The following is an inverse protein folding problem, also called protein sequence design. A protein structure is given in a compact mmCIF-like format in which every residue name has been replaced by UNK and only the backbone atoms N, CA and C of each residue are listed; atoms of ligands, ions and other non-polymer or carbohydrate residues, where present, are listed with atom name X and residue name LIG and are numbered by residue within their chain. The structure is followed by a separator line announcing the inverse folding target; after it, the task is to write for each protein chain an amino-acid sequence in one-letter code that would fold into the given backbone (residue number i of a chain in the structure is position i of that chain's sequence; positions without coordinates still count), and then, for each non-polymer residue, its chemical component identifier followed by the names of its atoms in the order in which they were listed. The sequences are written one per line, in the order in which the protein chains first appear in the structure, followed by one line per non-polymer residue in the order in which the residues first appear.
data_IF_218817168072
#
_entry.id   IF_218817168072
#
_cell.length_a   1.000
_cell.length_b   1.000
_cell.length_c   1.000
_cell.angle_alpha   90.00
_cell.angle_beta   90.00
_cell.angle_gamma   90.00
#
_symmetry.space_group_name_H-M   'P 1'
#
loop_
_entity.id
_entity.type
_entity.pdbx_description
1 polymer ?
#
# COMPACT_ATOMS: atom_id res chain seq x y z
N UNK A 1 9.14 8.82 -13.69
CA UNK A 1 8.29 7.66 -14.33
C UNK A 1 7.49 7.36 -14.03
N UNK A 2 6.39 7.25 -12.81
CA UNK A 2 5.32 8.05 -12.52
C UNK A 2 4.35 9.34 -12.99
N UNK A 3 5.22 10.49 -12.88
CA UNK A 3 4.34 11.47 -13.63
C UNK A 3 4.25 12.01 -15.06
N UNK A 4 4.93 10.76 -15.93
CA UNK A 4 4.75 10.77 -17.30
C UNK A 4 3.37 9.72 -17.78
N UNK A 5 3.52 8.85 -17.19
CA UNK A 5 2.34 7.51 -16.90
C UNK A 5 0.93 8.41 -16.49
N UNK A 6 1.05 9.24 -15.53
CA UNK A 6 0.09 9.92 -15.17
C UNK A 6 -0.23 11.19 -15.75
N UNK A 7 -0.03 11.85 -16.88
CA UNK A 7 0.26 13.33 -17.68
C UNK A 7 0.22 12.66 -18.99
N UNK A 8 0.29 11.31 -19.40
CA UNK A 8 0.03 10.49 -20.17
C UNK A 8 -1.50 9.99 -20.72
N UNK A 9 -1.94 10.17 -18.99
CA UNK A 9 -3.20 8.84 -19.15
C UNK A 9 -3.35 7.38 -18.95
N UNK A 10 -1.87 7.01 -18.78
CA UNK A 10 -1.46 5.85 -18.78
C UNK A 10 -2.30 5.08 -17.59
N UNK A 11 -2.33 5.92 -16.71
CA UNK A 11 -2.89 5.63 -15.31
C UNK A 11 -4.72 5.74 -15.29
N UNK A 12 -5.80 6.22 -16.05
CA UNK A 12 -7.00 6.50 -16.60
C UNK A 12 -7.47 5.09 -16.22
N UNK A 13 -7.06 3.63 -16.83
CA UNK A 13 -8.10 2.75 -16.51
C UNK A 13 -7.54 1.93 -15.21
N UNK A 14 -6.56 2.13 -14.81
CA UNK A 14 -5.98 1.44 -13.89
C UNK A 14 -6.68 1.63 -12.13
N UNK A 15 -6.57 1.01 -11.22
CA UNK A 15 -6.36 1.30 -9.84
C UNK A 15 -4.63 1.46 -9.40
N UNK A 16 -4.48 2.69 -9.62
CA UNK A 16 -3.04 2.97 -9.12
C UNK A 16 -3.16 3.48 -7.79
N UNK A 17 -2.30 2.58 -6.85
CA UNK A 17 -1.81 3.60 -5.37
C UNK A 17 -0.42 3.38 -4.85
N UNK A 18 -0.04 4.28 -5.39
CA UNK A 18 2.07 3.91 -4.50
C UNK A 18 1.68 4.07 -3.27
N UNK A 19 2.84 2.87 -2.48
CA UNK A 19 2.91 2.90 -1.24
C UNK A 19 4.64 3.24 -1.40
N UNK A 20 4.69 4.42 -0.73
CA UNK A 20 6.29 5.26 -0.58
C UNK A 20 6.43 5.03 1.30
N UNK A 21 7.83 5.35 1.28
CA UNK A 21 8.36 5.90 2.82
C UNK A 21 7.37 7.13 3.24
N UNK A 22 6.66 7.06 4.26
CA UNK A 22 6.04 8.30 5.18
C UNK A 22 7.15 9.22 5.48
N UNK A 23 6.31 10.72 5.35
CA UNK A 23 7.56 11.78 5.98
C UNK A 23 7.15 11.42 7.49
N UNK A 24 7.93 10.72 8.06
CA UNK A 24 7.66 10.55 9.61
C UNK A 24 8.86 10.01 10.13
N UNK A 25 9.26 9.99 11.38
CA UNK A 25 10.34 9.34 11.66
C UNK A 25 10.55 8.16 12.08
N UNK A 26 11.11 7.44 11.45
CA UNK A 26 11.02 5.87 11.76
C UNK A 26 12.21 5.49 12.48
N UNK A 27 12.03 4.91 14.26
CA UNK A 27 13.11 4.58 14.84
C UNK A 27 13.82 3.48 14.11
N UNK A 28 15.08 3.34 14.73
CA UNK A 28 15.92 2.23 14.39
C UNK A 28 15.54 0.94 14.78
N UNK A 29 15.29 -0.08 14.18
CA UNK A 29 14.92 -1.26 15.14
C UNK A 29 15.35 -2.65 13.99
N UNK A 30 15.01 -3.96 14.25
CA UNK A 30 14.88 -4.52 13.31
C UNK A 30 14.26 -4.22 11.51
N UNK A 31 14.87 -4.42 10.59
CA UNK A 31 14.21 -4.12 9.11
C UNK A 31 12.98 -4.39 8.84
N UNK A 32 12.40 -5.67 9.46
CA UNK A 32 10.85 -5.85 9.26
C UNK A 32 9.91 -5.18 10.60
N UNK A 33 9.93 -4.91 11.78
CA UNK A 33 9.59 -3.74 12.66
C UNK A 33 9.46 -2.86 12.13
N UNK A 34 10.97 -1.92 10.98
CA UNK A 34 11.08 -0.46 10.56
C UNK A 34 9.68 -0.32 9.26
N UNK A 35 10.16 -1.64 8.56
CA UNK A 35 8.77 -1.74 7.40
C UNK A 35 7.57 -1.63 8.06
N UNK A 36 7.34 -2.45 9.05
CA UNK A 36 5.91 -2.64 9.91
C UNK A 36 5.25 -0.83 10.09
N UNK A 37 6.62 -0.38 10.79
CA UNK A 37 6.27 1.34 10.96
C UNK A 37 5.65 1.79 10.23
N UNK A 38 6.51 1.82 8.76
CA UNK A 38 6.24 2.41 7.70
C UNK A 38 5.65 2.08 6.78
N UNK A 39 4.91 1.00 7.31
CA UNK A 39 3.28 0.73 6.22
C UNK A 39 3.71 0.06 5.07
N UNK A 40 4.80 -0.69 5.21
CA UNK A 40 5.67 -1.06 3.46
C UNK A 40 5.53 -2.86 4.13
N UNK A 41 4.57 -3.38 4.83
CA UNK A 41 4.82 -4.66 4.94
C UNK A 41 4.24 -5.55 3.83
N UNK A 42 3.61 -6.78 3.60
CA UNK A 42 3.41 -7.75 2.65
C UNK A 42 2.03 -7.66 3.47
N UNK A 43 1.25 -7.23 4.31
CA UNK A 43 -0.01 -7.38 4.73
C UNK A 43 -0.52 -5.72 4.44
N UNK A 44 0.01 -4.88 4.69
CA UNK A 44 -0.73 -3.28 4.40
C UNK A 44 -0.19 -3.50 2.75
N UNK A 45 0.75 -4.07 1.60
CA UNK A 45 0.27 -3.99 0.70
C UNK A 45 -0.58 -4.82 0.26
N UNK A 46 -1.41 -5.48 0.58
CA UNK A 46 -2.31 -6.70 0.44
C UNK A 46 -4.02 -5.49 0.49
N UNK A 47 -3.74 -5.34 2.08
CA UNK A 47 -4.89 -3.91 2.68
C UNK A 47 -5.10 -3.03 1.17
N UNK A 48 -4.13 -2.48 0.76
CA UNK A 48 -4.07 -1.54 0.02
C UNK A 48 -4.49 -1.99 -1.51
N UNK A 49 -4.27 -2.81 -2.13
CA UNK A 49 -4.84 -3.25 -3.39
C UNK A 49 -5.93 -3.81 -2.99
N UNK A 50 -6.41 -4.37 -1.67
CA UNK A 50 -7.87 -4.85 -1.55
C UNK A 50 -8.79 -3.40 -1.60
N UNK A 51 -8.52 -2.91 -0.85
CA UNK A 51 -8.91 -1.26 -1.03
C UNK A 51 -9.05 -0.20 -1.82
N UNK A 52 -7.90 -0.55 -3.04
CA UNK A 52 -7.96 0.17 -4.20
C UNK A 52 -9.32 -0.82 -5.20
N UNK A 53 -9.43 -1.85 -5.23
CA UNK A 53 -10.14 -2.51 -5.88
C UNK A 53 -11.67 -2.44 -5.38
N UNK A 54 -12.01 -2.18 -4.11
CA UNK A 54 -13.36 -1.39 -3.40
C UNK A 54 -13.64 -2.78 -2.90
N UNK A 55 -12.52 -4.17 -2.64
CA UNK A 55 -13.16 -5.27 -1.63
C UNK A 55 -13.76 -4.67 -0.32
N UNK A 56 -14.33 -4.19 0.25
CA UNK A 56 -14.26 -3.98 1.53
C UNK A 56 -13.86 -5.22 2.36
N UNK A 57 -13.23 -5.15 3.18
CA UNK A 57 -12.43 -5.83 4.12
C UNK A 57 -13.84 -7.30 4.31
N UNK A 58 -14.32 -7.62 3.68
CA UNK A 58 -15.22 -8.75 3.95
C UNK A 58 -14.41 -9.79 5.41
N UNK A 59 -15.63 -9.24 6.61
CA UNK A 59 -15.70 -9.40 7.86
C UNK A 59 -15.26 -11.54 7.94
N UNK A 60 -14.46 -11.86 7.17
CA UNK A 60 -14.53 -13.43 7.46
C UNK A 60 -13.45 -14.39 7.34
N UNK A 61 -12.08 -13.59 7.10
CA UNK A 61 -10.46 -14.24 7.48
C UNK A 61 -10.64 -13.98 9.02
N UNK A 62 -11.07 -13.45 10.19
CA UNK A 62 -11.17 -14.07 11.85
C UNK A 62 -12.17 -14.71 12.13
N UNK A 63 -12.63 -15.54 11.99
CA UNK A 63 -12.83 -16.98 12.04
C UNK A 63 -13.01 -17.81 11.49
N UNK A 64 -11.78 -18.80 11.71
CA UNK A 64 -11.21 -19.70 11.81
C UNK A 64 -9.88 -20.43 12.64
#
# INVERSE_FOLDING_TARGET
VMHHLARTGLLDRVRFRPMTLPDTFIDHNTPDEQYNQAGLNAAHIVATAMQALGVSTLNGLAQA
#
